data_IF_364309206825
#
_entry.id   IF_364309206825
#
_cell.length_a   1.000
_cell.length_b   1.000
_cell.length_c   1.000
_cell.angle_alpha   90.00
_cell.angle_beta   90.00
_cell.angle_gamma   90.00
#
_symmetry.space_group_name_H-M   'P 1'
#
loop_
_entity.id
_entity.type
_entity.pdbx_description
1 polymer ?
#
# COMPACT_ATOMS: atom_id res chain seq x y z
N UNK A 1 -26.28 19.69 9.14
CA UNK A 1 -25.11 19.26 9.00
C UNK A 1 -24.43 17.83 8.06
N UNK A 2 -24.39 18.19 7.25
CA UNK A 2 -23.75 17.41 6.40
C UNK A 2 -22.86 16.51 6.66
N UNK A 3 -22.87 15.29 7.09
CA UNK A 3 -22.20 14.12 7.25
C UNK A 3 -21.04 13.38 6.13
N UNK A 4 -20.86 14.57 4.67
CA UNK A 4 -20.63 14.47 3.94
C UNK A 4 -18.92 13.68 3.55
N UNK A 5 -18.50 12.52 3.65
CA UNK A 5 -17.24 12.19 3.96
C UNK A 5 -16.60 12.28 2.28
N UNK A 6 -16.02 13.76 2.40
CA UNK A 6 -15.22 14.43 0.83
C UNK A 6 -14.10 13.75 0.70
N UNK A 7 -13.85 13.71 -0.74
CA UNK A 7 -12.24 12.91 -1.06
C UNK A 7 -11.38 13.63 -0.28
N UNK A 8 -11.77 15.23 -0.45
CA UNK A 8 -10.64 15.43 0.64
C UNK A 8 -10.16 15.54 1.75
N UNK A 9 -11.50 15.23 2.96
CA UNK A 9 -11.70 14.91 3.93
C UNK A 9 -10.61 13.38 4.37
N UNK A 10 -10.92 12.20 3.26
CA UNK A 10 -10.55 11.20 3.21
C UNK A 10 -9.19 11.01 2.63
N UNK A 11 -8.59 12.11 2.06
CA UNK A 11 -6.86 12.17 1.63
C UNK A 11 -6.92 12.28 2.54
N UNK A 12 -6.85 13.79 3.54
CA UNK A 12 -6.16 14.14 4.55
C UNK A 12 -5.88 13.45 6.13
N UNK A 13 -7.21 12.35 6.01
CA UNK A 13 -7.33 11.48 6.90
C UNK A 13 -6.19 9.79 6.81
N UNK A 14 -6.49 9.43 5.51
CA UNK A 14 -5.28 8.71 5.37
C UNK A 14 -4.02 9.01 5.18
N UNK A 15 -3.59 10.13 5.09
CA UNK A 15 -2.17 10.88 5.67
C UNK A 15 -1.83 10.69 6.81
N UNK A 16 -2.16 10.76 7.79
CA UNK A 16 -2.11 10.61 9.14
C UNK A 16 -2.64 9.60 10.25
N UNK A 17 -3.71 8.85 9.42
CA UNK A 17 -4.25 7.69 10.29
C UNK A 17 -4.19 6.20 8.67
N UNK A 18 -4.02 5.43 9.65
CA UNK A 18 -4.23 4.20 8.72
C UNK A 18 -6.01 3.48 8.34
N UNK A 19 -6.72 3.96 9.14
CA UNK A 19 -8.26 3.19 9.65
C UNK A 19 -8.87 4.33 9.73
N UNK A 20 -10.44 4.51 9.02
CA UNK A 20 -11.39 5.34 9.41
C UNK A 20 -12.56 4.17 9.74
N UNK A 21 -13.23 4.95 10.85
CA UNK A 21 -14.64 4.25 11.23
C UNK A 21 -15.83 5.13 10.79
N UNK A 22 -16.44 4.27 9.23
CA UNK A 22 -17.54 5.33 9.21
C UNK A 22 -19.06 4.26 9.56
N UNK A 23 -20.22 4.77 9.87
CA UNK A 23 -21.47 4.02 9.76
C UNK A 23 -22.31 3.69 8.63
N UNK A 24 -23.10 3.06 8.81
CA UNK A 24 -24.61 2.73 7.73
C UNK A 24 -25.19 3.15 7.71
N UNK A 25 -26.03 3.73 6.66
CA UNK A 25 -27.54 4.05 7.08
C UNK A 25 -28.19 3.11 8.39
N UNK A 26 -28.18 1.93 8.75
CA UNK A 26 -28.91 1.52 10.01
C UNK A 26 -27.51 1.43 10.94
N UNK A 27 -26.83 2.39 11.09
CA UNK A 27 -25.99 2.70 11.97
C UNK A 27 -24.76 1.62 12.81
N UNK A 28 -24.94 0.35 11.91
CA UNK A 28 -23.60 -0.35 12.22
C UNK A 28 -22.30 0.17 11.26
N UNK A 29 -21.04 -0.22 12.21
CA UNK A 29 -19.93 0.78 12.26
C UNK A 29 -19.02 -0.23 10.98
N UNK A 30 -18.78 0.23 10.04
CA UNK A 30 -17.44 -0.03 9.09
C UNK A 30 -16.36 0.73 9.45
N UNK A 31 -15.44 -0.41 9.27
CA UNK A 31 -14.29 -0.02 9.40
C UNK A 31 -13.22 0.16 7.45
N UNK A 32 -13.09 0.92 7.19
CA UNK A 32 -11.96 1.33 6.29
C UNK A 32 -10.70 1.14 6.90
N UNK A 33 -9.47 0.20 6.90
CA UNK A 33 -7.88 0.45 6.43
C UNK A 33 -8.05 0.74 5.48
N UNK A 34 -6.28 1.21 5.01
CA UNK A 34 -5.34 1.74 4.49
C UNK A 34 -4.80 0.11 4.64
N UNK A 35 -4.65 -0.34 3.38
CA UNK A 35 -3.70 -1.62 2.92
C UNK A 35 -2.59 -0.87 2.46
N UNK A 36 -1.27 -0.96 3.48
CA UNK A 36 0.06 -0.78 2.34
C UNK A 36 0.61 -2.22 1.22
N UNK A 37 0.25 -2.15 -0.14
CA UNK A 37 0.66 -3.24 -0.48
C UNK A 37 2.60 -2.32 -1.59
N UNK A 38 3.49 -3.33 -1.26
CA UNK A 38 4.86 -2.74 -2.40
C UNK A 38 4.24 -3.57 -3.52
N UNK A 39 4.43 -3.09 -4.56
CA UNK A 39 4.61 -3.49 -5.83
C UNK A 39 6.05 -3.12 -6.28
N UNK A 40 6.03 -4.73 -6.85
CA UNK A 40 7.24 -4.44 -8.12
C UNK A 40 6.63 -4.40 -9.83
N UNK A 41 6.78 -3.48 -10.61
CA UNK A 41 7.19 -3.62 -12.06
C UNK A 41 8.24 -3.11 -12.52
N UNK A 42 8.42 -4.48 -13.38
CA UNK A 42 9.92 -4.02 -13.85
C UNK A 42 10.46 -5.50 -14.87
N UNK A 43 10.99 -6.20 -15.56
CA UNK A 43 11.48 -7.02 -16.24
C UNK A 43 10.63 -8.08 -16.57
N UNK A 44 9.81 -7.74 -17.32
CA UNK A 44 8.50 -8.63 -17.62
C UNK A 44 7.71 -9.46 -16.99
N UNK A 45 7.70 -8.37 -15.30
CA UNK A 45 6.75 -9.09 -14.32
C UNK A 45 6.22 -7.51 -13.58
N UNK A 46 5.42 -8.10 -13.00
CA UNK A 46 4.63 -7.32 -12.04
C UNK A 46 4.24 -8.96 -10.93
N UNK A 47 4.46 -8.24 -9.62
CA UNK A 47 4.21 -8.52 -7.95
C UNK A 47 4.18 -7.89 -6.93
N UNK A 48 2.81 -8.16 -6.36
CA UNK A 48 2.40 -7.29 -5.04
C UNK A 48 2.67 -8.11 -3.87
N UNK A 49 3.52 -7.42 -2.92
CA UNK A 49 3.96 -7.39 -2.11
C UNK A 49 3.00 -7.09 -0.50
N UNK A 50 2.61 -7.76 0.15
CA UNK A 50 1.12 -7.42 1.70
C UNK A 50 2.25 -6.83 2.76
N UNK A 51 3.41 -7.18 2.70
CA UNK A 51 4.66 -6.65 4.04
C UNK A 51 5.99 -6.57 3.33
N UNK A 52 6.42 -5.86 4.02
CA UNK A 52 7.87 -5.46 3.84
C UNK A 52 9.08 -6.48 3.97
N UNK A 53 7.89 -7.80 4.73
CA UNK A 53 9.01 -9.24 4.89
C UNK A 53 9.27 -10.15 4.19
N UNK A 54 7.83 -10.26 3.32
CA UNK A 54 7.60 -10.72 1.83
C UNK A 54 8.35 -10.28 0.97
N UNK A 55 8.78 -8.62 0.86
CA UNK A 55 9.40 -7.96 -0.32
C UNK A 55 10.67 -8.07 -0.01
N UNK A 56 11.33 -8.23 1.53
CA UNK A 56 12.87 -8.76 1.78
C UNK A 56 13.11 -10.15 1.08
N UNK A 57 12.24 -11.10 1.52
CA UNK A 57 12.35 -12.47 1.31
C UNK A 57 12.10 -12.46 -0.29
N UNK A 58 11.50 -12.09 -0.70
CA UNK A 58 11.66 -11.65 -2.68
C UNK A 58 13.43 -11.07 -3.06
N UNK A 59 13.52 -9.98 -2.37
CA UNK A 59 14.46 -9.40 -2.40
C UNK A 59 15.85 -9.89 -1.99
N UNK A 60 16.01 -10.59 -1.07
CA UNK A 60 17.10 -11.88 -1.13
C UNK A 60 17.27 -12.85 -1.73
N UNK A 61 16.05 -13.38 -2.17
CA UNK A 61 15.95 -14.58 -3.32
C UNK A 61 16.73 -14.20 -4.33
N UNK A 62 16.51 -12.91 -4.81
CA UNK A 62 16.42 -12.24 -6.66
C UNK A 62 18.09 -11.44 -6.15
N UNK A 63 18.82 -11.16 -5.25
CA UNK A 63 19.97 -10.82 -4.81
C UNK A 63 19.91 -9.36 -6.11
N UNK A 64 18.79 -8.24 -5.79
CA UNK A 64 18.54 -7.32 -6.04
C UNK A 64 19.93 -6.42 -5.72
N UNK A 65 20.57 -5.64 -7.08
CA UNK A 65 21.21 -4.71 -6.26
C UNK A 65 21.09 -3.19 -6.27
N UNK A 66 21.38 -2.43 -5.59
CA UNK A 66 20.86 -0.72 -5.69
C UNK A 66 21.60 -0.27 -7.10
N UNK A 67 22.62 -0.53 -7.45
CA UNK A 67 23.16 -0.04 -8.39
C UNK A 67 23.26 -1.11 -9.63
N UNK A 68 23.12 -0.73 -10.76
CA UNK A 68 23.19 -1.79 -11.52
C UNK A 68 24.68 -2.09 -11.48
N UNK A 69 24.63 -3.62 -12.00
CA UNK A 69 25.94 -4.05 -11.81
C UNK A 69 26.34 -4.13 -13.23
N UNK A 70 27.53 -3.35 -13.40
CA UNK A 70 27.92 -3.07 -14.38
C UNK A 70 29.01 -4.10 -15.17
N UNK A 71 28.35 -5.36 -15.68
CA UNK A 71 29.10 -6.41 -15.99
C UNK A 71 29.82 -6.20 -17.77
N UNK A 72 31.07 -5.48 -17.47
CA UNK A 72 32.07 -5.18 -18.66
C UNK A 72 32.11 -6.75 -18.79
N UNK A 73 31.54 -6.97 -20.58
CA UNK A 73 31.78 -8.35 -20.85
C UNK A 73 33.18 -8.11 -21.63
#
# INVERSE_FOLDING_TARGET
>A
MANKVSKEFLQEHFRKHDSITLYTTDGAPVTISKQYSIMLRGGHTESEFKSYDEFMAFYKKHHLSLKPAVIYG
#
